data_IF_694637122677
#
_entry.id   IF_694637122677
#
_cell.length_a   1.000
_cell.length_b   1.000
_cell.length_c   1.000
_cell.angle_alpha   90.00
_cell.angle_beta   90.00
_cell.angle_gamma   90.00
#
_symmetry.space_group_name_H-M   'P 1'
#
loop_
_entity.id
_entity.type
_entity.pdbx_description
1 polymer ?
#
# COMPACT_ATOMS: atom_id res chain seq x y z
N UNK A 1 16.58 2.96 -3.41
CA UNK A 1 16.42 1.77 -4.52
C UNK A 1 15.76 1.97 -5.45
N UNK A 2 15.72 1.07 -6.62
CA UNK A 2 14.70 0.37 -7.69
C UNK A 2 14.17 -0.49 -6.96
N UNK A 3 12.56 -0.80 -6.61
CA UNK A 3 11.59 -1.41 -6.52
C UNK A 3 11.37 -2.03 -7.65
N UNK A 4 10.79 -3.14 -7.62
CA UNK A 4 10.82 -3.97 -8.84
C UNK A 4 11.39 -3.36 -10.03
N UNK A 5 11.43 -4.26 -11.61
CA UNK A 5 11.55 -4.05 -12.29
C UNK A 5 10.96 -2.71 -13.21
N UNK A 6 11.86 -1.77 -14.08
CA UNK A 6 10.99 -0.39 -14.78
C UNK A 6 9.89 -0.94 -15.53
N UNK A 7 9.57 -2.43 -15.65
CA UNK A 7 8.63 -2.54 -16.93
C UNK A 7 7.53 -3.41 -15.78
N UNK A 8 7.67 -3.27 -14.47
CA UNK A 8 6.69 -4.31 -13.75
C UNK A 8 5.74 -2.90 -14.07
N UNK A 9 4.44 -3.59 -13.40
CA UNK A 9 3.07 -2.92 -13.55
C UNK A 9 3.54 -1.69 -11.85
N UNK A 10 3.97 -1.99 -11.12
CA UNK A 10 4.21 -0.88 -9.77
C UNK A 10 4.74 0.14 -10.26
N UNK A 11 5.59 0.32 -11.12
CA UNK A 11 6.75 1.25 -12.21
C UNK A 11 5.95 1.82 -13.63
N UNK A 12 4.60 1.49 -13.95
CA UNK A 12 4.17 1.73 -14.99
C UNK A 12 3.99 3.16 -14.35
N UNK A 13 3.78 4.14 -15.25
CA UNK A 13 3.15 5.61 -15.53
C UNK A 13 1.75 5.48 -16.69
N UNK A 14 0.61 6.09 -15.71
CA UNK A 14 -0.70 5.73 -16.31
C UNK A 14 -1.55 6.95 -16.40
N UNK A 15 -0.16 8.16 -16.34
CA UNK A 15 -0.31 9.70 -16.75
C UNK A 15 -1.83 10.01 -17.91
N UNK A 16 -1.34 9.11 -19.26
CA UNK A 16 -1.67 9.06 -20.19
C UNK A 16 -2.93 8.01 -20.33
N UNK A 17 -2.86 7.00 -19.37
CA UNK A 17 -4.17 5.92 -19.87
C UNK A 17 -5.26 6.12 -20.05
N UNK A 18 -6.15 5.86 -20.72
CA UNK A 18 -7.80 5.67 -21.16
C UNK A 18 -7.90 5.92 -19.92
N UNK A 19 -9.38 6.89 -19.45
CA UNK A 19 -9.89 6.88 -18.56
C UNK A 19 -11.03 5.98 -18.57
N UNK A 20 -11.68 5.47 -17.78
CA UNK A 20 -12.67 4.50 -18.15
C UNK A 20 -13.76 4.77 -17.94
N UNK A 21 -15.07 3.59 -18.89
CA UNK A 21 -16.20 4.75 -19.54
C UNK A 21 -17.29 4.86 -18.26
N UNK A 22 -17.13 3.89 -17.25
CA UNK A 22 -18.10 4.37 -15.73
C UNK A 22 -17.29 4.83 -14.97
N UNK A 23 -16.36 5.92 -15.13
CA UNK A 23 -15.79 7.32 -14.28
C UNK A 23 -16.76 7.54 -13.81
N UNK A 24 -17.41 8.46 -14.29
CA UNK A 24 -18.74 9.01 -13.62
C UNK A 24 -19.59 8.46 -11.90
N UNK A 25 -19.53 7.65 -12.55
CA UNK A 25 -20.76 6.59 -11.76
C UNK A 25 -19.64 5.81 -10.51
N UNK A 26 -18.13 5.27 -10.73
CA UNK A 26 -17.70 5.42 -9.73
C UNK A 26 -16.81 6.35 -9.16
N UNK A 27 -16.47 7.41 -9.36
CA UNK A 27 -16.14 8.93 -8.65
C UNK A 27 -17.20 8.88 -7.66
N UNK A 28 -18.75 8.99 -8.43
CA UNK A 28 -19.69 9.58 -7.66
C UNK A 28 -19.73 8.76 -6.59
N UNK A 29 -19.42 7.41 -5.89
CA UNK A 29 -19.25 7.00 -4.55
C UNK A 29 -18.49 7.21 -3.65
N UNK A 30 -17.12 8.10 -3.87
CA UNK A 30 -15.83 8.12 -3.51
C UNK A 30 -15.73 9.67 -3.49
N UNK A 31 -16.39 10.39 -4.22
CA UNK A 31 -16.62 11.87 -4.33
C UNK A 31 -16.52 13.04 -3.74
N UNK A 32 -17.28 12.88 -2.59
CA UNK A 32 -17.15 13.86 -1.24
C UNK A 32 -15.95 13.11 -0.11
N UNK A 33 -15.52 12.06 -0.22
CA UNK A 33 -14.22 11.70 0.75
C UNK A 33 -13.32 12.68 0.15
N UNK A 34 -12.16 13.01 1.22
CA UNK A 34 -10.77 13.13 0.62
C UNK A 34 -9.81 12.79 0.93
N UNK A 35 -8.51 13.25 0.57
CA UNK A 35 -7.20 12.35 0.82
C UNK A 35 -7.25 12.12 2.16
N UNK A 36 -6.76 11.73 2.52
CA UNK A 36 -6.29 11.07 4.32
C UNK A 36 -5.06 10.60 4.45
N UNK A 37 -3.75 11.15 4.55
CA UNK A 37 -2.52 10.49 4.74
C UNK A 37 -2.32 10.06 6.25
N UNK A 38 -2.76 8.56 6.04
CA UNK A 38 -2.62 7.39 7.40
C UNK A 38 -1.12 7.13 7.61
N UNK A 39 0.21 8.25 8.03
CA UNK A 39 1.15 8.28 8.21
C UNK A 39 1.57 9.21 8.70
N UNK A 40 2.99 9.08 9.65
CA UNK A 40 2.93 10.88 10.10
C UNK A 40 4.39 10.81 10.63
N UNK A 41 4.82 11.66 11.41
CA UNK A 41 5.64 11.77 12.53
C UNK A 41 5.03 11.60 14.35
N UNK A 42 5.76 11.22 14.96
CA UNK A 42 5.37 10.65 16.76
C UNK A 42 4.24 9.62 16.42
N UNK A 43 3.92 9.64 17.67
CA UNK A 43 2.51 8.79 18.03
C UNK A 43 0.86 9.02 18.13
N UNK A 44 0.29 7.76 17.94
CA UNK A 44 -1.30 7.67 17.89
C UNK A 44 -1.46 6.65 18.47
N UNK A 45 -2.16 6.64 19.40
CA UNK A 45 -2.79 6.06 21.10
C UNK A 45 -1.76 4.88 20.95
N UNK A 46 -0.14 5.53 21.30
CA UNK A 46 0.72 4.79 21.87
C UNK A 46 1.54 4.21 20.31
N UNK A 47 1.24 4.00 19.25
CA UNK A 47 1.62 3.49 18.08
C UNK A 47 2.32 4.59 17.18
N UNK A 48 3.10 3.73 16.13
CA UNK A 48 3.65 5.21 15.37
C UNK A 48 2.48 5.30 14.43
N UNK A 49 2.64 6.26 13.96
CA UNK A 49 1.82 6.76 13.34
C UNK A 49 2.11 6.32 11.70
N UNK A 50 1.19 5.06 10.56
CA UNK A 50 1.50 4.45 9.56
C UNK A 50 2.65 2.95 9.76
N UNK A 51 2.50 2.49 8.82
CA UNK A 51 2.86 0.82 8.48
C UNK A 51 4.40 1.32 8.65
N UNK A 52 4.95 0.56 9.84
CA UNK A 52 6.42 0.70 9.87
C UNK A 52 7.33 -0.66 9.25
N UNK A 53 8.26 -0.19 8.96
CA UNK A 53 9.59 -1.59 8.13
C UNK A 53 10.88 -1.43 9.06
N UNK A 54 11.38 -2.78 9.18
CA UNK A 54 12.90 -2.60 8.87
C UNK A 54 13.41 -3.33 7.95
N UNK A 55 14.62 -2.17 7.80
CA UNK A 55 15.25 -2.85 6.56
C UNK A 55 16.64 -4.25 7.15
N UNK A 56 16.84 -5.28 6.45
CA UNK A 56 17.61 -6.11 7.41
C UNK A 56 18.97 -6.50 6.23
N UNK A 57 20.24 -6.64 6.81
CA UNK A 57 21.52 -7.39 5.68
C UNK A 57 21.17 -8.85 5.60
N UNK A 58 21.49 -9.25 4.15
CA UNK A 58 20.88 -10.45 4.04
C UNK A 58 21.83 -11.78 4.59
N UNK A 59 22.41 -11.04 5.74
CA UNK A 59 22.89 -12.75 6.73
C UNK A 59 21.84 -12.41 7.65
N UNK A 60 20.83 -11.51 7.77
CA UNK A 60 19.89 -11.91 9.00
C UNK A 60 19.43 -13.13 9.51
N UNK A 61 19.75 -13.10 10.83
CA UNK A 61 19.33 -14.52 11.03
C UNK A 61 17.76 -15.01 10.67
N UNK A 62 17.13 -15.79 10.14
CA UNK A 62 16.04 -16.34 9.59
C UNK A 62 14.89 -16.88 11.18
N UNK A 63 13.83 -16.22 11.45
CA UNK A 63 13.00 -17.04 12.16
C UNK A 63 11.96 -17.49 11.78
N UNK A 64 11.53 -18.46 12.85
CA UNK A 64 10.25 -19.37 11.71
C UNK A 64 8.79 -18.43 12.40
N UNK A 65 7.84 -19.09 11.33
CA UNK A 65 6.95 -18.80 10.86
C UNK A 65 5.94 -19.25 11.64
N UNK A 66 5.28 -19.53 12.63
CA UNK A 66 3.59 -20.34 12.58
C UNK A 66 2.57 -19.21 11.68
N UNK A 67 1.89 -20.07 11.02
CA UNK A 67 1.13 -19.27 10.13
C UNK A 67 -0.50 -19.95 11.14
N UNK A 68 -1.26 -19.23 11.22
CA UNK A 68 -2.49 -19.58 12.23
C UNK A 68 -3.73 -19.45 11.50
N UNK A 69 -3.86 -18.79 10.14
CA UNK A 69 -5.09 -18.96 9.30
C UNK A 69 -4.63 -19.12 7.96
N UNK A 70 -4.40 -18.25 7.03
CA UNK A 70 -3.78 -18.73 5.71
C UNK A 70 -2.56 -18.94 5.21
N UNK A 71 -2.18 -20.39 5.88
CA UNK A 71 -0.80 -20.95 5.68
C UNK A 71 -0.82 -21.88 4.39
N UNK A 72 -2.15 -21.99 3.85
CA UNK A 72 -1.66 -22.53 2.26
C UNK A 72 -1.83 -21.72 1.55
N UNK A 73 -1.60 -20.33 1.60
CA UNK A 73 -1.89 -19.14 0.59
C UNK A 73 -0.43 -18.42 1.22
N UNK A 74 0.10 -19.05 1.89
CA UNK A 74 1.26 -18.12 2.40
C UNK A 74 2.72 -18.91 2.29
N UNK A 75 3.87 -18.20 1.93
CA UNK A 75 5.08 -18.56 1.61
C UNK A 75 5.63 -19.13 2.78
N UNK A 76 6.42 -20.56 2.61
CA UNK A 76 6.89 -21.22 3.93
C UNK A 76 7.82 -20.40 4.17
N UNK A 77 8.06 -20.23 5.78
CA UNK A 77 9.07 -19.17 6.44
C UNK A 77 10.01 -20.77 6.16
N UNK A 78 11.62 -20.55 7.43
CA UNK A 78 11.72 -18.99 8.03
C UNK A 78 11.72 -18.10 6.68
N UNK A 79 11.93 -16.74 7.72
CA UNK A 79 11.83 -15.41 7.16
C UNK A 79 12.70 -14.48 8.12
N UNK A 80 13.58 -13.58 7.10
CA UNK A 80 14.77 -12.42 8.14
C UNK A 80 13.74 -11.67 8.54
N UNK A 81 12.90 -12.21 9.48
CA UNK A 81 12.34 -11.12 10.18
C UNK A 81 12.84 -11.19 11.78
N UNK A 82 13.25 -9.63 12.14
CA UNK A 82 14.07 -10.26 13.43
C UNK A 82 12.66 -9.91 14.78
N UNK A 83 13.01 -10.67 15.66
CA UNK A 83 11.29 -10.82 16.29
C UNK A 83 11.51 -9.11 17.32
N UNK A 84 12.50 -8.65 16.99
CA UNK A 84 12.44 -6.57 17.70
C UNK A 84 11.93 -6.16 16.42
N UNK A 85 11.34 -6.74 15.02
CA UNK A 85 10.89 -5.72 14.09
C UNK A 85 9.40 -4.89 14.51
N UNK A 86 9.50 -4.06 14.03
CA UNK A 86 8.11 -3.38 14.48
C UNK A 86 6.88 -3.67 14.06
N UNK A 87 5.91 -3.89 14.77
CA UNK A 87 4.80 -3.62 14.74
C UNK A 87 3.73 -3.02 14.49
N UNK A 88 3.33 -3.20 13.47
CA UNK A 88 1.80 -1.71 13.36
C UNK A 88 0.88 -1.63 14.19
N UNK A 89 0.69 -0.84 14.46
CA UNK A 89 -0.27 -0.59 15.94
C UNK A 89 0.38 -0.88 17.05
N UNK A 90 1.58 -1.32 17.45
CA UNK A 90 1.88 -2.31 18.52
C UNK A 90 0.88 -3.28 18.56
N UNK A 91 0.74 -3.94 18.10
CA UNK A 91 0.11 -5.33 17.72
C UNK A 91 -1.71 -5.59 17.98
N UNK A 92 -1.59 -4.28 17.41
CA UNK A 92 -3.75 -3.75 17.39
C UNK A 92 -4.17 -3.87 15.92
N UNK A 93 -4.92 -3.80 15.43
CA UNK A 93 -5.42 -4.19 14.10
C UNK A 93 -4.89 -5.45 13.18
N UNK A 94 -4.39 -4.60 12.22
CA UNK A 94 -3.92 -5.43 11.53
C UNK A 94 -2.61 -6.05 11.78
N UNK A 95 -1.96 -5.22 12.45
CA UNK A 95 -0.28 -5.74 12.82
C UNK A 95 0.05 -6.11 12.11
N UNK A 96 0.04 -5.35 11.29
CA UNK A 96 1.32 -5.73 9.97
C UNK A 96 3.12 -5.77 10.17
N UNK A 97 3.63 -6.58 9.70
CA UNK A 97 5.26 -6.48 10.17
C UNK A 97 6.32 -6.90 8.46
N UNK A 98 7.28 -5.78 8.70
CA UNK A 98 7.68 -5.97 6.91
C UNK A 98 9.07 -5.75 7.14
N UNK A 99 10.08 -7.08 7.06
CA UNK A 99 11.03 -6.51 6.65
C UNK A 99 11.58 -6.44 5.01
N UNK A 100 12.59 -6.01 4.88
CA UNK A 100 13.12 -5.52 3.50
C UNK A 100 14.65 -5.98 3.02
N UNK A 101 14.91 -6.93 2.56
CA UNK A 101 16.40 -7.30 2.38
C UNK A 101 16.80 -6.55 1.31
N UNK A 102 17.56 -5.42 1.00
CA UNK A 102 18.23 -4.69 0.31
C UNK A 102 19.20 -5.51 -0.50
N UNK A 103 20.39 -6.51 -0.10
CA UNK A 103 21.23 -6.66 -0.29
C UNK A 103 20.66 -7.58 -1.63
N UNK A 104 19.85 -8.98 -1.24
CA UNK A 104 19.16 -10.09 -1.74
C UNK A 104 18.02 -9.65 -2.43
N UNK A 105 17.38 -7.92 -2.63
CA UNK A 105 15.93 -8.02 -2.83
C UNK A 105 15.05 -8.35 -2.87
N UNK A 106 14.84 -8.76 -1.65
CA UNK A 106 13.29 -9.28 -1.17
C UNK A 106 12.78 -8.92 -0.02
N UNK A 107 11.65 -8.98 -0.29
CA UNK A 107 10.40 -8.34 0.89
C UNK A 107 9.57 -9.56 1.36
N UNK A 108 9.62 -9.02 2.91
CA UNK A 108 9.28 -10.27 3.75
C UNK A 108 8.09 -9.36 4.48
N UNK A 109 6.82 -9.75 4.36
CA UNK A 109 5.28 -9.27 4.75
C UNK A 109 4.91 -10.24 5.60
N UNK A 110 4.14 -9.54 6.82
CA UNK A 110 3.28 -10.76 7.67
C UNK A 110 2.39 -9.63 7.72
N UNK A 111 0.82 -10.66 8.33
CA UNK A 111 -0.40 -9.90 8.51
C UNK A 111 -0.81 -10.79 9.99
N UNK A 112 -1.31 -10.00 11.12
CA UNK A 112 -1.72 -10.30 12.00
C UNK A 112 -0.76 -10.80 12.94
N UNK A 113 0.50 -10.49 12.78
CA UNK A 113 1.50 -10.84 13.06
C UNK A 113 1.99 -10.72 14.94
N UNK A 114 2.43 -11.73 15.64
CA UNK A 114 2.61 -11.48 17.22
C UNK A 114 4.30 -11.98 17.35
N UNK A 115 4.86 -11.62 17.93
CA UNK A 115 6.26 -12.73 18.51
C UNK A 115 5.57 -13.68 19.57
N UNK A 116 5.82 -14.79 19.56
CA UNK A 116 6.03 -15.91 20.52
C UNK A 116 7.35 -16.57 20.82
N UNK A 117 7.28 -16.35 22.31
CA UNK A 117 8.60 -16.75 22.68
C UNK A 117 9.79 -16.78 21.67
N UNK A 118 9.96 -17.37 20.80
CA UNK A 118 11.22 -17.12 19.65
C UNK A 118 11.38 -17.33 18.48
N UNK A 119 9.56 -17.20 17.99
CA UNK A 119 8.83 -17.10 16.60
C UNK A 119 8.42 -16.01 16.48
N UNK A 120 7.63 -16.12 15.21
CA UNK A 120 6.59 -15.34 15.24
C UNK A 120 5.32 -16.23 14.99
N UNK A 121 3.92 -16.09 15.06
CA UNK A 121 2.83 -16.31 14.87
C UNK A 121 2.22 -14.86 14.15
N UNK A 122 1.83 -15.29 12.98
CA UNK A 122 0.88 -14.67 11.85
C UNK A 122 0.02 -15.07 11.11
N UNK A 123 -1.20 -14.54 11.26
CA UNK A 123 -2.43 -15.09 9.97
C UNK A 123 -1.56 -14.99 8.67
N UNK A 124 -1.15 -14.61 7.91
CA UNK A 124 -0.91 -14.94 6.46
C UNK A 124 0.84 -14.52 6.68
N UNK A 125 1.72 -15.00 5.65
CA UNK A 125 2.41 -14.38 5.05
C UNK A 125 3.73 -14.69 3.64
N UNK A 126 4.21 -13.08 3.41
CA UNK A 126 4.09 -13.15 1.94
C UNK A 126 5.65 -12.89 1.41
N UNK A 127 6.32 -13.38 0.37
CA UNK A 127 7.89 -13.01 0.24
C UNK A 127 7.66 -12.52 -1.14
N UNK A 128 8.56 -11.28 -1.77
CA UNK A 128 8.42 -10.81 -3.13
C UNK A 128 9.75 -10.48 -3.46
N UNK A 129 10.31 -10.77 -4.62
CA UNK A 129 11.39 -10.71 -5.46
C UNK A 129 11.57 -9.15 -5.84
N UNK A 130 11.95 -8.08 -5.39
CA UNK A 130 12.21 -7.06 -5.83
C UNK A 130 12.54 -6.88 -7.08
N UNK A 131 13.18 -8.02 -7.82
CA UNK A 131 13.83 -7.54 -8.90
C UNK A 131 13.34 -8.21 -10.03
N UNK A 132 11.81 -8.67 -9.70
CA UNK A 132 11.08 -9.96 -10.09
C UNK A 132 9.75 -8.85 -10.55
N UNK A 133 9.32 -9.68 -11.86
CA UNK A 133 7.58 -9.10 -12.46
C UNK A 133 6.71 -10.28 -12.17
N UNK A 134 7.56 -11.30 -11.43
CA UNK A 134 6.56 -12.24 -10.59
C UNK A 134 5.98 -11.78 -9.95
N UNK A 135 4.46 -12.14 -10.18
CA UNK A 135 3.41 -12.12 -9.13
C UNK A 135 3.17 -13.02 -8.02
N UNK A 136 2.57 -12.96 -6.83
CA UNK A 136 1.87 -14.36 -6.39
C UNK A 136 1.19 -14.89 -7.31
N UNK A 137 1.26 -15.98 -6.67
CA UNK A 137 0.05 -17.28 -7.36
C UNK A 137 -1.38 -16.58 -7.59
N UNK A 138 -2.08 -16.95 -8.45
CA UNK A 138 -3.34 -16.32 -8.32
C UNK A 138 -4.09 -16.57 -7.17
N UNK A 139 -5.50 -16.26 -7.05
CA UNK A 139 -6.18 -16.47 -5.76
C UNK A 139 -5.54 -16.27 -4.51
N UNK A 140 -3.96 -16.26 -3.79
CA UNK A 140 -3.54 -16.44 -2.88
C UNK A 140 -3.44 -14.87 -2.42
N UNK A 141 -3.89 -14.62 -1.39
CA UNK A 141 -3.57 -13.38 -0.12
C UNK A 141 -2.27 -13.36 0.00
N UNK A 142 -1.96 -12.29 1.03
CA UNK A 142 -0.46 -11.94 1.13
C UNK A 142 -0.83 -11.08 2.80
N UNK A 143 0.23 -10.11 2.84
CA UNK A 143 -0.51 -9.45 4.18
C UNK A 143 -1.23 -7.81 3.55
N UNK A 144 -1.63 -7.58 2.47
CA UNK A 144 -2.34 -6.83 1.94
C UNK A 144 -3.33 -7.49 1.46
N UNK A 145 -4.74 -7.27 1.51
CA UNK A 145 -6.04 -8.08 0.84
C UNK A 145 -5.90 -8.16 -0.12
N UNK A 146 -5.52 -7.66 -1.18
CA UNK A 146 -5.54 -7.75 -2.57
C UNK A 146 -4.77 -8.71 -3.39
N UNK A 147 -3.85 -9.24 -2.26
CA UNK A 147 -2.61 -9.95 -2.75
C UNK A 147 -1.50 -9.17 -2.90
N UNK A 148 -1.70 -7.61 -2.73
CA UNK A 148 -0.36 -7.20 -3.33
C UNK A 148 0.72 -7.24 -2.32
N UNK A 149 2.00 -6.34 -2.46
CA UNK A 149 3.08 -6.34 -1.31
C UNK A 149 3.07 -4.89 -1.01
N UNK A 150 2.73 -4.86 0.56
CA UNK A 150 2.17 -3.22 0.80
C UNK A 150 3.58 -2.45 1.22
N UNK A 151 4.88 -2.97 0.96
CA UNK A 151 6.25 -1.51 1.04
C UNK A 151 6.07 -1.04 -0.10
N UNK A 152 6.26 -1.68 -1.36
CA UNK A 152 6.21 -0.86 -2.79
C UNK A 152 5.13 -0.06 -2.77
N UNK A 153 3.88 0.53 -2.29
CA UNK A 153 2.83 1.26 -2.16
C UNK A 153 3.06 2.33 -0.77
N UNK A 154 3.71 2.11 -0.33
CA UNK A 154 4.21 3.24 1.34
C UNK A 154 4.31 4.21 0.75
N UNK A 155 4.07 5.41 0.66
CA UNK A 155 4.98 7.17 1.05
C UNK A 155 5.77 6.72 1.98
N UNK A 156 7.11 6.80 1.53
CA UNK A 156 8.25 7.05 2.68
C UNK A 156 9.24 8.27 2.67
N UNK A 157 9.53 8.90 3.36
CA UNK A 157 10.48 9.95 3.80
C UNK A 157 11.67 10.09 2.72
N UNK A 158 11.89 9.22 2.64
CA UNK A 158 13.29 9.62 1.99
C UNK A 158 13.29 9.56 0.00
N UNK A 159 12.00 9.32 0.12
CA UNK A 159 11.41 9.47 -1.37
C UNK A 159 11.26 11.45 -1.53
N UNK A 160 10.89 11.20 -0.51
CA UNK A 160 10.99 12.96 0.08
C UNK A 160 11.86 14.05 -0.60
N UNK A 161 12.86 12.93 0.05
CA UNK A 161 14.24 13.65 0.32
C UNK A 161 14.89 13.27 -1.08
N UNK A 162 14.01 12.09 -1.86
CA UNK A 162 14.61 12.42 -3.15
C UNK A 162 14.07 13.09 -4.19
N UNK A 163 12.84 13.92 -4.28
CA UNK A 163 12.20 14.59 -4.22
C UNK A 163 11.05 13.88 -5.60
N UNK A 164 11.15 13.02 -5.69
CA UNK A 164 9.81 12.19 -6.87
C UNK A 164 9.56 10.51 -6.13
N UNK A 165 8.13 9.91 -6.00
CA UNK A 165 8.06 8.71 -5.48
C UNK A 165 7.70 8.56 -7.19
N UNK A 166 8.07 6.80 -7.44
CA UNK A 166 8.18 6.50 -8.87
C UNK A 166 7.39 5.52 -8.95
N UNK A 167 6.39 5.61 -7.37
CA UNK A 167 5.34 4.04 -7.73
C UNK A 167 3.94 4.67 -7.21
N UNK A 168 2.69 3.89 -7.42
CA UNK A 168 1.70 4.45 -6.80
C UNK A 168 1.40 3.51 -5.45
N UNK A 169 0.86 4.84 -5.10
CA UNK A 169 0.43 5.06 -3.21
C UNK A 169 -0.57 3.97 -3.54
N UNK A 170 -0.24 3.28 -1.73
CA UNK A 170 -1.68 1.87 -1.93
C UNK A 170 -2.79 2.68 -1.00
N UNK A 171 -4.03 2.72 -1.60
CA UNK A 171 -5.26 3.20 -0.41
C UNK A 171 -6.23 2.62 -0.16
N UNK A 172 -7.26 2.43 0.32
CA UNK A 172 -8.47 1.92 0.72
C UNK A 172 -9.67 2.88 0.31
N UNK A 173 -10.88 1.93 0.87
CA UNK A 173 -12.32 2.23 0.50
C UNK A 173 -12.99 1.05 1.36
N UNK A 174 -14.32 2.06 1.45
CA UNK A 174 -15.36 1.36 2.41
C UNK A 174 -15.74 0.42 1.38
N UNK A 175 -16.36 -0.95 1.99
CA UNK A 175 -16.91 -1.72 1.30
C UNK A 175 -17.84 -1.94 -0.07
N UNK A 176 -19.10 -0.89 0.64
CA UNK A 176 -19.79 -0.71 -0.55
C UNK A 176 -18.99 -0.18 -1.95
N UNK A 177 -17.71 0.58 -2.02
CA UNK A 177 -17.38 0.94 -2.73
C UNK A 177 -16.21 -0.14 -3.77
N UNK A 178 -15.76 -1.46 -2.96
CA UNK A 178 -15.34 -2.42 -3.36
C UNK A 178 -16.06 -3.29 -3.63
N UNK A 179 -15.34 -3.52 -5.06
CA UNK A 179 -16.59 -4.91 -5.86
C UNK A 179 -15.57 -5.90 -5.24
N UNK A 180 -16.01 -6.96 -5.48
CA UNK A 180 -15.47 -8.40 -4.97
C UNK A 180 -15.06 -9.03 -6.20
N UNK A 181 -13.90 -8.81 -6.48
CA UNK A 181 -12.85 -8.98 -7.99
C UNK A 181 -11.93 -8.31 -7.47
N UNK A 182 -10.65 -9.01 -8.60
CA UNK A 182 -9.56 -8.15 -8.67
C UNK A 182 -8.90 -8.23 -10.00
N UNK A 183 -8.05 -7.37 -9.81
CA UNK A 183 -7.27 -7.19 -11.63
C UNK A 183 -5.88 -7.27 -11.30
N UNK A 184 -5.69 -7.60 -12.22
CA UNK A 184 -3.78 -7.02 -12.24
C UNK A 184 -3.44 -6.19 -11.98
N UNK A 185 -2.12 -5.92 -10.79
CA UNK A 185 -1.44 -6.77 -10.70
C UNK A 185 -2.10 -7.52 -9.20
N UNK A 186 -3.25 -7.32 -8.87
CA UNK A 186 -3.69 -7.77 -7.93
C UNK A 186 -4.14 -9.42 -7.99
N UNK A 187 -3.98 -10.04 -7.43
CA UNK A 187 -3.91 -11.49 -7.05
C UNK A 187 -5.26 -12.09 -6.24
N UNK A 188 -5.75 -11.01 -5.60
CA UNK A 188 -6.76 -11.74 -4.39
C UNK A 188 -8.27 -10.99 -4.12
N UNK A 189 -8.94 -11.54 -3.69
CA UNK A 189 -10.19 -10.47 -3.44
C UNK A 189 -10.90 -11.22 -1.71
N UNK A 190 -11.58 -9.90 -1.27
CA UNK A 190 -11.80 -9.94 -0.04
C UNK A 190 -13.96 -10.30 -0.31
N UNK A 191 -14.41 -10.84 0.77
CA UNK A 191 -16.01 -10.04 0.49
C UNK A 191 -16.20 -9.11 0.75
N UNK A 192 -17.01 -7.89 -0.16
CA UNK A 192 -17.04 -7.16 -0.16
C UNK A 192 -19.06 -6.36 -0.86
N UNK A 193 -19.37 -5.65 -0.48
CA UNK A 193 -20.68 -5.15 -0.94
C UNK A 193 -20.88 -4.07 -2.26
N UNK A 194 -19.48 -3.66 -2.34
CA UNK A 194 -19.65 -3.24 -3.75
C UNK A 194 -20.27 -3.89 -5.05
N UNK A 195 -20.88 -2.91 -6.04
CA UNK A 195 -21.89 -3.18 -7.10
C UNK A 195 -21.38 -3.10 -8.43
N UNK A 196 -21.72 -2.79 -9.34
CA UNK A 196 -21.04 -2.58 -10.72
C UNK A 196 -20.50 -1.45 -10.95
N UNK A 197 -20.88 -0.44 -10.06
CA UNK A 197 -20.16 1.00 -10.20
C UNK A 197 -18.95 1.16 -8.80
N UNK A 198 -18.38 0.11 -8.50
CA UNK A 198 -17.49 -0.42 -7.49
C UNK A 198 -15.83 -0.57 -8.35
N UNK A 199 -15.27 0.12 -7.44
CA UNK A 199 -13.63 -0.47 -8.14
C UNK A 199 -13.16 -2.05 -7.40
N UNK A 200 -12.85 -2.85 -8.31
CA UNK A 200 -11.94 -3.65 -8.47
C UNK A 200 -11.00 -3.47 -7.54
N UNK A 201 -10.24 -4.47 -6.27
CA UNK A 201 -8.45 -4.75 -6.21
C UNK A 201 -8.13 -4.37 -7.17
N UNK A 202 -6.62 -3.94 -7.03
CA UNK A 202 -5.93 -3.59 -8.13
C UNK A 202 -6.32 -2.32 -9.00
N UNK A 203 -7.36 -2.11 -9.18
CA UNK A 203 -7.53 -0.82 -10.26
C UNK A 203 -6.80 0.44 -9.83
N UNK A 204 -6.43 1.15 -10.49
CA UNK A 204 -6.37 2.98 -10.18
C UNK A 204 -7.10 3.97 -10.86
N UNK A 205 -7.14 4.47 -9.44
CA UNK A 205 -7.14 6.21 -9.98
C UNK A 205 -6.09 6.86 -9.96
N UNK A 206 -6.28 8.02 -10.70
CA UNK A 206 -5.40 9.05 -10.53
C UNK A 206 -5.90 10.56 -10.66
N UNK A 207 -5.49 11.28 -10.06
CA UNK A 207 -6.08 12.73 -9.82
C UNK A 207 -5.26 13.14 -10.82
N UNK A 208 -6.43 14.04 -11.24
CA UNK A 208 -6.43 14.87 -12.70
C UNK A 208 -5.28 16.01 -13.60
N UNK A 209 -5.12 15.92 -14.38
CA UNK A 209 -3.67 15.93 -14.48
C UNK A 209 -3.69 18.12 -14.44
N UNK A 210 -5.14 18.33 -14.53
CA UNK A 210 -5.25 19.72 -14.62
C UNK A 210 -5.68 20.07 -13.04
N UNK A 211 -5.45 19.24 -12.48
CA UNK A 211 -5.76 19.60 -10.81
C UNK A 211 -4.15 20.47 -10.54
N UNK A 212 -4.70 21.83 -9.86
CA UNK A 212 -3.74 22.64 -9.57
C UNK A 212 -2.77 22.20 -8.16
N UNK A 213 -1.69 22.02 -8.18
CA UNK A 213 -0.85 22.06 -6.66
C UNK A 213 -0.14 22.87 -6.25
N UNK A 214 0.21 23.56 -7.24
CA UNK A 214 1.02 25.07 -6.87
C UNK A 214 1.01 25.30 -5.69
N UNK A 215 -0.35 25.26 -5.08
CA UNK A 215 -0.51 25.98 -3.38
C UNK A 215 0.10 24.91 -2.60
N UNK A 216 0.82 24.02 -2.15
CA UNK A 216 0.66 22.96 -1.67
C UNK A 216 2.38 23.12 -1.42
N UNK A 217 2.59 22.59 -0.46
CA UNK A 217 4.15 22.68 0.21
C UNK A 217 5.16 21.62 -1.31
N UNK A 218 6.31 21.98 -1.18
CA UNK A 218 7.22 21.00 -1.97
C UNK A 218 6.80 19.26 -1.52
N UNK A 219 7.09 19.04 -0.51
CA UNK A 219 6.11 17.57 0.11
C UNK A 219 5.00 17.28 -0.24
N UNK A 220 4.27 17.72 -0.30
CA UNK A 220 3.13 17.60 -0.85
C UNK A 220 2.87 17.44 -2.41
N UNK A 221 3.64 18.55 -2.94
CA UNK A 221 3.67 18.55 -3.96
C UNK A 221 4.65 17.32 -4.94
N UNK A 222 5.30 16.68 -4.11
CA UNK A 222 6.16 15.24 -4.46
C UNK A 222 4.97 13.84 -4.63
N UNK A 223 4.01 14.12 -3.15
CA UNK A 223 3.31 12.68 -3.46
C UNK A 223 2.03 13.53 -4.29
N UNK A 224 1.80 14.62 -4.84
CA UNK A 224 0.33 14.91 -5.56
C UNK A 224 1.21 14.60 -6.97
N UNK A 225 2.24 14.77 -7.11
CA UNK A 225 3.10 14.16 -8.05
C UNK A 225 2.87 12.81 -8.98
N UNK A 226 3.01 12.18 -7.83
CA UNK A 226 3.09 10.84 -8.07
C UNK A 226 1.44 10.31 -8.18
N UNK A 227 0.35 10.95 -7.75
CA UNK A 227 -1.26 10.90 -7.70
C UNK A 227 -1.41 10.90 -8.99
N UNK A 228 -0.68 11.81 -9.66
CA UNK A 228 -1.05 11.71 -11.14
C UNK A 228 -0.47 11.02 -12.61
N UNK A 229 1.13 10.92 -11.70
CA UNK A 229 1.60 9.81 -12.66
C UNK A 229 1.35 8.77 -12.29
N UNK A 230 1.39 8.25 -11.16
CA UNK A 230 1.53 6.73 -11.11
C UNK A 230 -0.42 6.34 -10.15
N UNK A 231 -0.66 7.02 -9.72
CA UNK A 231 -1.79 7.03 -9.03
C UNK A 231 -1.83 6.62 -8.10
N UNK A 232 -3.63 6.11 -7.62
CA UNK A 232 -3.27 5.70 -6.07
C UNK A 232 -4.03 3.92 -6.70
N UNK A 233 -3.49 2.64 -5.84
CA UNK A 233 -3.48 1.31 -6.22
C UNK A 233 -4.70 1.44 -5.20
N UNK A 234 -6.20 0.56 -5.20
CA UNK A 234 -6.48 0.23 -4.14
C UNK A 234 -6.63 -1.16 -3.96
N UNK A 235 -5.93 -1.38 -2.55
CA UNK A 235 -5.13 -2.67 -1.97
C UNK A 235 -5.95 -3.29 -0.98
N UNK A 236 -6.79 -2.51 -0.17
CA UNK A 236 -7.66 -3.28 0.99
C UNK A 236 -8.99 -2.17 1.06
N UNK A 237 -9.79 -3.06 1.59
CA UNK A 237 -11.18 -2.52 2.43
C UNK A 237 -10.86 -1.83 3.85
N UNK A 238 -11.13 -0.43 3.91
CA UNK A 238 -10.83 0.41 4.97
C UNK A 238 -11.35 2.02 4.90
N UNK A 239 -11.25 3.26 5.55
CA UNK A 239 -11.56 4.09 5.15
C UNK A 239 -11.57 4.40 3.83
N UNK A 240 -12.91 5.73 3.54
CA UNK A 240 -12.13 6.09 1.74
C UNK A 240 -10.97 6.72 1.85
N UNK A 241 -10.13 6.73 0.96
CA UNK A 241 -8.82 7.43 0.39
C UNK A 241 -7.97 7.68 1.16
N UNK A 242 -8.01 6.90 2.48
CA UNK A 242 -6.73 6.20 3.65
C UNK A 242 -5.61 6.06 2.35
N UNK A 243 -4.51 7.35 2.20
CA UNK A 243 -3.40 6.78 1.68
C UNK A 243 -2.09 6.04 2.66
N UNK A 244 -1.76 5.22 2.51
CA UNK A 244 -0.37 4.49 3.69
C UNK A 244 0.94 4.98 3.35
N UNK A 245 1.66 4.82 4.17
CA UNK A 245 2.85 5.25 3.68
C UNK A 245 3.42 4.75 5.29
N UNK A 246 4.69 4.94 5.50
CA UNK A 246 6.23 5.11 7.04
C UNK A 246 5.93 5.79 7.87
N UNK A 247 6.27 6.02 8.68
CA UNK A 247 6.27 6.96 10.13
C UNK A 247 7.71 7.10 10.24
N UNK A 248 8.00 8.62 10.19
CA UNK A 248 8.99 9.00 10.59
C UNK A 248 9.06 10.34 11.32
N UNK A 249 9.92 10.69 11.77
CA UNK A 249 10.24 11.69 12.45
C UNK A 249 9.98 13.14 12.11
N UNK A 250 10.39 13.27 10.87
CA UNK A 250 10.89 14.52 9.95
C UNK A 250 9.58 14.42 9.36
N UNK A 251 8.26 13.94 9.37
CA UNK A 251 7.35 14.35 8.52
C UNK A 251 6.64 15.62 9.76
N UNK A 252 6.21 16.39 8.72
CA UNK A 252 4.85 17.40 9.37
C UNK A 252 3.68 17.32 9.64
N UNK A 253 3.32 16.97 10.60
CA UNK A 253 1.40 16.25 10.05
C UNK A 253 0.75 17.38 9.60
N UNK A 254 0.94 18.69 10.38
CA UNK A 254 0.31 20.08 9.60
C UNK A 254 0.59 19.68 8.46
N UNK A 255 1.25 19.76 7.93
CA UNK A 255 1.67 19.92 6.08
C UNK A 255 0.58 18.73 5.49
N UNK A 256 1.09 17.64 6.10
CA UNK A 256 0.42 15.92 5.47
C UNK A 256 -1.28 16.27 5.66
N UNK A 257 -1.69 17.03 6.89
CA UNK A 257 -3.16 17.03 6.92
C UNK A 257 -3.81 18.16 5.58
N UNK A 258 -3.09 18.96 4.90
CA UNK A 258 -3.52 19.74 3.93
C UNK A 258 -4.06 19.06 2.82
N UNK A 259 -3.25 17.66 2.39
CA UNK A 259 -3.73 17.25 1.38
C UNK A 259 -5.40 16.43 1.86
N UNK A 260 -5.72 17.19 2.93
CA UNK A 260 -7.35 16.90 3.08
C UNK A 260 -8.09 17.75 1.93
N UNK A 261 -7.13 18.58 0.96
CA UNK A 261 -8.32 19.86 0.25
C UNK A 261 -8.42 18.86 -1.24
N UNK A 262 -7.79 17.61 -1.49
CA UNK A 262 -8.01 16.80 -2.89
C UNK A 262 -9.27 16.18 -2.45
N UNK A 263 -10.26 15.90 -2.98
CA UNK A 263 -11.66 15.37 -3.08
C UNK A 263 -11.25 14.46 -3.93
N UNK A 264 -12.26 13.01 -3.90
CA UNK A 264 -12.09 11.79 -4.34
C UNK A 264 -12.49 12.77 -6.02
N UNK A 265 -13.73 13.33 -5.85
CA UNK A 265 -14.24 14.28 -7.16
C UNK A 265 -12.89 14.75 -8.08
N UNK A 266 -11.86 14.98 -7.33
CA UNK A 266 -10.55 15.75 -8.28
C UNK A 266 -9.73 13.96 -9.15
N UNK A 267 -10.10 12.46 -8.51
CA UNK A 267 -9.31 12.06 -9.44
C UNK A 267 -10.19 11.53 -10.86
N UNK A 268 -9.77 10.63 -11.44
CA UNK A 268 -10.43 10.30 -12.32
C UNK A 268 -9.87 8.40 -12.37
N UNK A 269 -10.82 7.43 -12.50
CA UNK A 269 -10.81 6.00 -13.10
C UNK A 269 -10.06 5.68 -14.25
N UNK A 270 -8.77 4.91 -14.22
CA UNK A 270 -8.33 4.38 -14.94
C UNK A 270 -8.72 3.05 -15.45
N UNK A 271 -8.79 3.19 -16.90
CA UNK A 271 -9.47 2.16 -17.87
C UNK A 271 -9.06 0.63 -17.41
N UNK A 272 -9.79 -0.47 -16.60
CA UNK A 272 -9.82 -1.10 -16.60
C UNK A 272 -10.43 -2.73 -16.88
N UNK A 273 -11.47 -2.16 -17.77
CA UNK A 273 -12.28 -3.05 -18.53
C UNK A 273 -12.18 -3.32 -19.99
#
# INVERSE_FOLDING_TARGET
>A
MQIFPTDNPWNKDISTSPVDPFNTQIIAGIAAPVIKADFGSGLWQGALIGIPYVVVCGNQPKIAINFTDYGDESDPGPYPTPLNAPIEGNGSGDSHVIAVDIENKMLYELFYARVNGNHWDASSGAIFNLNSNQMRPEGWTSADAAGLPIFPGLVRYDEIVKGEIDHPIRFTLTSNNVKPAYIYPARHKVSSTGGQYSLPFGARIRLKANFDISGYSATNQIILRSMKKYGLILADIGSNLYISGAPDERWNNDDLRRLGQVHGSDFEVVKFN
#
